data_IF_349439682660
#
_entry.id   IF_349439682660
#
_cell.length_a   1.000
_cell.length_b   1.000
_cell.length_c   1.000
_cell.angle_alpha   90.00
_cell.angle_beta   90.00
_cell.angle_gamma   90.00
#
_symmetry.space_group_name_H-M   'P 1'
#
loop_
_entity.id
_entity.type
_entity.pdbx_description
1 polymer ?
#
# COMPACT_ATOMS: atom_id res chain seq x y z
N UNK A 1 19.96 1.66 -9.30
CA UNK A 1 19.90 2.83 -8.05
C UNK A 1 21.38 3.61 -7.95
N UNK A 2 21.03 4.55 -8.55
CA UNK A 2 21.99 5.84 -7.97
C UNK A 2 22.02 6.51 -6.87
N UNK A 3 23.37 6.36 -6.21
CA UNK A 3 23.55 6.77 -5.38
C UNK A 3 23.62 8.10 -4.97
N UNK A 4 23.10 9.25 -4.31
CA UNK A 4 23.27 10.68 -4.51
C UNK A 4 24.51 10.86 -3.19
N UNK A 5 25.54 11.64 -3.90
CA UNK A 5 26.24 12.32 -3.04
C UNK A 5 25.80 13.21 -2.14
N UNK A 6 25.90 13.02 -0.80
CA UNK A 6 25.78 14.26 -0.34
C UNK A 6 26.63 14.79 0.23
N UNK A 7 26.78 16.02 -0.23
CA UNK A 7 27.92 16.94 -0.22
C UNK A 7 28.25 16.99 1.42
N UNK A 8 28.45 16.39 2.45
CA UNK A 8 28.53 16.33 3.45
C UNK A 8 29.55 14.97 4.01
N UNK A 9 29.57 14.20 3.61
CA UNK A 9 29.39 12.72 3.46
C UNK A 9 30.22 11.75 2.71
N UNK A 10 31.50 11.42 2.91
CA UNK A 10 32.21 10.30 2.15
C UNK A 10 31.90 9.39 1.49
N UNK A 11 30.89 8.74 2.15
CA UNK A 11 30.12 7.49 1.43
C UNK A 11 28.69 7.80 1.19
N UNK A 12 28.63 7.53 -0.17
CA UNK A 12 27.39 7.24 -1.01
C UNK A 12 26.27 6.71 -0.40
N UNK A 13 25.24 7.58 0.25
CA UNK A 13 24.03 6.84 0.87
C UNK A 13 22.82 6.98 -0.02
N UNK A 14 22.00 5.57 -0.28
CA UNK A 14 21.24 5.08 -0.79
C UNK A 14 20.17 3.92 0.38
N UNK A 15 18.78 4.58 0.25
CA UNK A 15 18.43 3.66 1.09
C UNK A 15 17.47 2.12 0.25
N UNK A 16 18.85 1.42 0.10
CA UNK A 16 18.87 -0.19 -0.68
C UNK A 16 18.15 -0.75 0.55
N UNK A 17 18.45 -0.47 1.40
CA UNK A 17 17.74 -1.82 2.28
C UNK A 17 16.19 -1.48 2.38
N UNK A 18 15.49 -0.23 2.73
CA UNK A 18 14.31 0.14 2.64
C UNK A 18 13.58 -0.32 1.34
N UNK A 19 13.89 0.22 0.04
CA UNK A 19 13.37 -0.14 -1.30
C UNK A 19 13.48 -1.67 -1.27
N UNK A 20 14.66 -2.47 -0.97
CA UNK A 20 14.25 -4.21 -1.03
C UNK A 20 13.37 -4.55 -0.23
N UNK A 21 13.05 -4.43 0.93
CA UNK A 21 12.01 -4.32 1.92
C UNK A 21 10.49 -4.33 1.48
N UNK A 22 10.54 -2.86 0.94
CA UNK A 22 9.08 -2.45 0.23
C UNK A 22 8.86 -3.54 -1.36
N UNK A 23 10.02 -4.07 -1.68
CA UNK A 23 10.06 -4.86 -3.16
C UNK A 23 9.42 -6.11 -2.40
N UNK A 24 10.02 -7.01 -1.50
CA UNK A 24 9.35 -8.04 -1.02
C UNK A 24 8.03 -7.64 -0.70
N UNK A 25 7.60 -6.97 0.13
CA UNK A 25 6.71 -6.89 0.80
C UNK A 25 5.40 -6.92 -0.42
N UNK A 26 5.40 -5.68 -1.14
CA UNK A 26 4.70 -5.93 -2.10
C UNK A 26 4.35 -7.23 -3.15
N UNK A 27 5.59 -7.74 -3.54
CA UNK A 27 5.69 -8.62 -4.16
C UNK A 27 4.92 -9.85 -3.59
N UNK A 28 5.48 -10.08 -2.24
CA UNK A 28 4.16 -11.35 -1.52
C UNK A 28 2.76 -10.79 -1.27
N UNK A 29 2.09 -9.53 -0.98
CA UNK A 29 0.79 -8.89 -1.05
C UNK A 29 0.04 -9.14 -2.78
N UNK A 30 1.12 -9.03 -3.88
CA UNK A 30 0.80 -9.22 -4.97
C UNK A 30 -0.03 -10.70 -5.30
N UNK A 31 0.89 -11.66 -5.01
CA UNK A 31 1.07 -13.04 -5.08
C UNK A 31 -0.30 -13.83 -4.00
N UNK A 32 -0.30 -13.33 -2.94
CA UNK A 32 -1.68 -13.58 -1.94
C UNK A 32 -2.53 -12.86 -2.47
N UNK A 33 -2.48 -11.73 -3.08
CA UNK A 33 -4.41 -11.05 -3.54
C UNK A 33 -4.32 -12.17 -5.12
N UNK A 34 -3.26 -12.35 -6.03
CA UNK A 34 -3.73 -12.96 -6.99
C UNK A 34 -4.19 -14.51 -6.73
N UNK A 35 -3.81 -15.60 -5.99
CA UNK A 35 -3.91 -16.55 -5.00
C UNK A 35 -5.12 -16.57 -5.31
N UNK A 36 -5.70 -15.61 -3.72
CA UNK A 36 -7.34 -15.20 -3.27
C UNK A 36 -8.12 -15.09 -4.33
N UNK A 37 -7.82 -14.36 -5.62
CA UNK A 37 -8.74 -13.78 -6.67
C UNK A 37 -9.40 -15.03 -7.18
N UNK A 38 -8.46 -15.69 -7.52
CA UNK A 38 -8.68 -17.30 -8.56
C UNK A 38 -9.79 -17.73 -7.20
N UNK A 39 -10.19 -17.87 -6.21
CA UNK A 39 -10.94 -18.66 -5.58
C UNK A 39 -12.21 -18.09 -5.11
N UNK A 40 -13.07 -17.15 -6.34
CA UNK A 40 -13.94 -15.92 -6.13
C UNK A 40 -14.73 -15.48 -5.32
N UNK A 41 -13.85 -15.45 -4.36
CA UNK A 41 -13.96 -14.78 -2.99
C UNK A 41 -13.47 -12.64 -3.46
N UNK A 42 -14.73 -12.19 -2.92
CA UNK A 42 -14.36 -10.36 -3.05
C UNK A 42 -13.38 -10.24 -1.97
N UNK A 43 -12.34 -9.74 -2.78
CA UNK A 43 -11.33 -9.14 -1.94
C UNK A 43 -11.24 -8.10 -1.70
N UNK A 44 -10.53 -7.52 -0.16
CA UNK A 44 -11.02 -5.85 0.26
C UNK A 44 -10.08 -5.43 0.14
N UNK A 45 -9.40 -5.10 -1.00
CA UNK A 45 -8.35 -4.23 -2.08
C UNK A 45 -9.10 -2.89 -2.59
N UNK A 46 -7.88 -1.95 -1.49
CA UNK A 46 -8.65 -0.25 -1.90
C UNK A 46 -8.43 0.05 -3.53
N UNK A 47 -9.11 0.70 -3.91
CA UNK A 47 -8.68 1.30 -5.33
C UNK A 47 -8.07 2.63 -5.16
N UNK A 48 -7.06 2.79 -6.70
CA UNK A 48 -6.63 3.32 -6.78
C UNK A 48 -7.47 4.97 -6.95
N UNK A 49 -7.29 6.09 -6.75
CA UNK A 49 -8.51 7.24 -6.81
C UNK A 49 -8.43 7.63 -8.44
N UNK A 50 -7.68 7.05 -9.24
CA UNK A 50 -7.59 7.92 -10.55
C UNK A 50 -8.68 6.24 -11.15
N UNK A 51 -9.06 5.48 -10.66
CA UNK A 51 -10.22 4.50 -11.23
C UNK A 51 -11.46 4.72 -10.73
N UNK A 52 -11.94 4.57 -11.99
CA UNK A 52 -13.88 5.15 -11.90
C UNK A 52 -14.38 3.68 -10.88
N UNK A 53 -15.61 4.54 -10.30
CA UNK A 53 -16.35 4.13 -8.83
C UNK A 53 -15.25 3.71 -7.57
N UNK A 54 -13.77 3.94 -8.01
CA UNK A 54 -13.29 3.87 -6.42
C UNK A 54 -13.45 4.65 -5.34
N UNK A 55 -13.83 5.59 -5.71
CA UNK A 55 -14.97 6.07 -3.91
C UNK A 55 -15.83 5.28 -3.71
N UNK A 56 -17.04 5.17 -3.95
CA UNK A 56 -18.02 3.81 -3.34
C UNK A 56 -17.36 2.68 -3.12
N UNK A 57 -16.56 2.41 -3.95
CA UNK A 57 -15.63 1.11 -3.78
C UNK A 57 -14.84 1.01 -2.24
N UNK A 58 -14.28 2.58 -1.79
CA UNK A 58 -13.36 2.41 -0.97
C UNK A 58 -14.03 2.80 0.23
N UNK A 59 -15.16 3.34 0.13
CA UNK A 59 -16.49 3.74 1.32
C UNK A 59 -16.73 2.68 1.82
N UNK A 60 -17.62 1.49 1.04
CA UNK A 60 -18.24 -0.26 1.49
C UNK A 60 -17.19 -0.65 1.97
N UNK A 61 -15.70 -0.66 1.99
CA UNK A 61 -14.90 -1.37 2.51
C UNK A 61 -14.36 -0.63 4.03
N UNK A 62 -14.80 0.58 3.96
CA UNK A 62 -14.13 1.64 5.16
C UNK A 62 -15.27 1.01 6.22
N UNK A 63 -16.79 1.32 5.75
CA UNK A 63 -18.48 1.12 6.28
C UNK A 63 -17.98 -0.74 6.91
N UNK A 64 -17.18 -1.84 5.89
CA UNK A 64 -17.09 -2.99 6.08
C UNK A 64 -16.45 -3.60 7.62
N UNK A 65 -14.93 -2.63 7.03
CA UNK A 65 -13.89 -3.37 7.80
C UNK A 65 -13.68 -1.80 9.20
N UNK A 66 -14.13 -0.95 9.25
CA UNK A 66 -13.52 0.50 10.05
C UNK A 66 -13.92 -0.01 11.45
N UNK A 67 -15.24 -0.87 11.59
CA UNK A 67 -15.41 -1.16 13.18
C UNK A 67 -14.27 -2.17 13.64
N UNK A 68 -13.50 -3.01 12.52
CA UNK A 68 -12.64 -4.24 13.30
C UNK A 68 -11.14 -3.30 13.19
N UNK A 69 -10.68 -2.08 12.23
CA UNK A 69 -9.68 -1.78 12.23
C UNK A 69 -9.91 -0.28 12.21
N UNK A 70 -9.14 0.43 13.61
CA UNK A 70 -9.98 1.94 13.96
C UNK A 70 -9.76 2.65 13.05
N UNK A 71 -8.06 2.55 13.03
CA UNK A 71 -6.97 3.19 11.90
C UNK A 71 -7.60 3.27 10.63
N UNK A 72 -8.35 2.42 10.20
CA UNK A 72 -9.08 3.12 8.55
C UNK A 72 -10.17 4.41 8.99
N UNK A 73 -10.69 4.67 10.18
CA UNK A 73 -11.55 5.52 10.27
C UNK A 73 -10.16 7.08 10.75
N UNK A 74 -10.15 6.17 11.69
CA UNK A 74 -9.52 7.81 12.82
C UNK A 74 -8.29 8.48 11.68
N UNK A 75 -7.69 7.98 10.32
CA UNK A 75 -6.62 8.82 9.62
C UNK A 75 -7.46 9.53 8.41
N UNK A 76 -8.78 8.89 8.63
CA UNK A 76 -9.54 10.19 7.55
C UNK A 76 -9.06 12.21 7.64
N UNK A 77 -8.81 12.87 8.82
CA UNK A 77 -8.37 13.92 9.00
C UNK A 77 -7.15 14.14 8.38
N UNK A 78 -7.08 14.35 7.14
CA UNK A 78 -5.64 14.58 6.48
C UNK A 78 -6.59 16.04 5.94
N UNK A 79 -6.56 17.00 6.36
CA UNK A 79 -7.10 18.15 6.45
C UNK A 79 -5.73 19.64 5.80
#
# INVERSE_FOLDING_TARGET
MRCFPLRSMQTPFAPVSSMTGLFIMHTLFAEIIANLGSENKSLPVFLSGNIANSVQHNEYLLEKYGAQIPELINNTSFK
#
